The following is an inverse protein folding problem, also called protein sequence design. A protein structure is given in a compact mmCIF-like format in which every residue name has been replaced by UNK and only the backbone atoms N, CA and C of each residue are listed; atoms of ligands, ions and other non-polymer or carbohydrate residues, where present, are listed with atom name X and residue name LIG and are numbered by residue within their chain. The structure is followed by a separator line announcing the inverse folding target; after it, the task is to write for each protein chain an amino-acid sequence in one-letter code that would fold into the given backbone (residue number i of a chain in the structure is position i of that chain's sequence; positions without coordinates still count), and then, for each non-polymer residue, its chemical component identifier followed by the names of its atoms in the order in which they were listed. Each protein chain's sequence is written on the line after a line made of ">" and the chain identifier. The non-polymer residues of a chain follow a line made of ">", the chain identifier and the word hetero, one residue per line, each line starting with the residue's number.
data_IF_150243220712
#
_entry.id   IF_150243220712
#
_cell.length_a   1.000
_cell.length_b   1.000
_cell.length_c   1.000
_cell.angle_alpha   90.00
_cell.angle_beta   90.00
_cell.angle_gamma   90.00
#
_symmetry.space_group_name_H-M   'P 1'
#
loop_
_entity.id
_entity.type
_entity.pdbx_description
1 polymer ?
#
# COMPACT_ATOMS: atom_id res chain seq x y z
N UNK A 1 21.66 -22.16 0.75
CA UNK A 1 20.68 -22.05 0.00
C UNK A 1 20.01 -21.51 1.46
N UNK A 2 20.24 -20.19 1.08
CA UNK A 2 19.26 -18.94 2.41
C UNK A 2 17.76 -18.43 1.60
N UNK A 3 17.13 -18.88 2.38
CA UNK A 3 15.55 -18.19 2.13
C UNK A 3 15.32 -16.84 2.89
N UNK A 4 15.26 -15.94 1.85
CA UNK A 4 15.32 -14.29 2.72
C UNK A 4 14.30 -13.57 2.12
N UNK A 5 13.17 -13.98 2.50
CA UNK A 5 11.92 -13.45 2.17
C UNK A 5 11.50 -12.44 2.88
N UNK A 6 10.72 -11.66 2.58
CA UNK A 6 9.78 -10.23 2.96
C UNK A 6 10.43 -9.39 4.47
N UNK A 7 10.87 -10.40 4.95
CA UNK A 7 11.40 -9.81 6.43
C UNK A 7 12.62 -8.87 6.33
N UNK A 8 12.97 -9.35 5.36
CA UNK A 8 14.36 -8.48 4.96
C UNK A 8 14.42 -7.47 4.63
N UNK A 9 13.10 -6.92 3.86
CA UNK A 9 12.67 -6.00 3.06
C UNK A 9 11.99 -4.85 4.05
N UNK A 10 10.79 -5.42 4.74
CA UNK A 10 10.86 -5.07 5.92
C UNK A 10 11.79 -3.93 6.96
N UNK A 11 12.60 -5.16 7.31
CA UNK A 11 13.78 -4.61 7.89
C UNK A 11 14.36 -3.17 7.55
N UNK A 12 14.29 -3.01 6.26
CA UNK A 12 14.83 -1.27 5.66
C UNK A 12 13.63 -0.46 5.75
N UNK A 13 12.47 -0.73 5.39
CA UNK A 13 11.08 0.11 5.20
C UNK A 13 11.22 0.54 7.14
N UNK A 14 11.11 -0.35 7.70
CA UNK A 14 10.80 -0.22 9.00
C UNK A 14 11.93 0.82 9.73
N UNK A 15 12.96 1.17 9.32
CA UNK A 15 13.80 2.06 9.92
C UNK A 15 13.63 3.45 9.10
N UNK A 16 12.70 3.63 8.79
CA UNK A 16 12.13 5.05 8.17
C UNK A 16 11.12 5.37 8.87
N UNK A 17 10.55 5.17 9.84
CA UNK A 17 9.39 5.53 10.42
C UNK A 17 8.91 5.17 12.42
N UNK A 18 9.97 6.00 13.02
CA UNK A 18 10.05 6.41 14.46
C UNK A 18 8.65 6.88 14.66
N UNK A 19 7.90 6.70 15.71
CA UNK A 19 6.42 6.98 15.93
C UNK A 19 6.34 7.93 16.63
N UNK A 20 5.17 9.37 16.54
CA UNK A 20 4.67 9.91 17.18
C UNK A 20 3.11 9.95 17.31
N UNK A 21 2.68 10.11 17.98
CA UNK A 21 0.87 10.57 18.70
C UNK A 21 -0.50 10.24 18.08
N UNK A 22 -1.58 9.66 19.30
CA UNK A 22 -2.71 9.55 18.88
C UNK A 22 -3.86 10.64 17.62
N UNK A 23 -4.96 10.42 17.07
CA UNK A 23 -5.70 11.16 16.15
C UNK A 23 -7.16 11.08 16.41
N UNK A 24 -7.80 11.87 16.04
CA UNK A 24 -9.21 12.33 16.10
C UNK A 24 -9.93 13.16 15.21
N UNK A 25 -10.74 12.98 14.52
CA UNK A 25 -12.16 13.30 13.76
C UNK A 25 -11.59 14.41 12.52
N UNK A 26 -12.49 13.80 11.47
CA UNK A 26 -12.31 14.77 10.19
C UNK A 26 -14.01 14.96 9.19
N UNK A 27 -14.09 16.15 8.44
CA UNK A 27 -14.37 16.06 7.12
C UNK A 27 -13.48 16.01 5.75
N UNK A 28 -13.85 15.85 4.55
CA UNK A 28 -13.10 15.23 3.76
C UNK A 28 -12.28 15.63 2.83
N UNK A 29 -11.64 14.89 1.80
CA UNK A 29 -10.14 15.47 1.11
C UNK A 29 -10.89 14.82 -0.21
N UNK A 30 -10.68 15.15 -1.65
CA UNK A 30 -10.98 15.29 -2.68
C UNK A 30 -10.05 14.20 -3.48
N UNK A 31 -9.57 12.97 -2.78
CA UNK A 31 -9.00 11.71 -3.02
C UNK A 31 -8.88 11.29 -1.66
N UNK A 32 -9.77 10.58 -1.53
CA UNK A 32 -9.67 9.86 0.18
C UNK A 32 -9.60 8.44 -0.36
N UNK A 33 -8.24 7.85 -0.07
CA UNK A 33 -8.22 6.42 0.06
C UNK A 33 -9.34 5.37 0.17
N UNK A 34 -9.97 6.00 1.49
CA UNK A 34 -11.42 5.82 1.40
C UNK A 34 -12.64 5.85 0.39
N UNK A 35 -12.27 6.87 -0.13
CA UNK A 35 -12.99 7.00 -1.87
C UNK A 35 -12.79 6.22 -2.82
N UNK A 36 -11.32 5.62 -2.85
CA UNK A 36 -10.83 3.97 -3.43
C UNK A 36 -12.79 3.48 -3.77
N UNK A 37 -13.27 3.72 -4.71
CA UNK A 37 -14.85 2.97 -5.15
C UNK A 37 -14.38 1.43 -4.46
N UNK A 38 -15.44 0.79 -2.96
CA UNK A 38 -15.41 -0.28 -2.62
C UNK A 38 -14.79 -1.25 -3.90
N UNK A 39 -13.31 -1.42 -3.81
CA UNK A 39 -13.09 -2.28 -4.76
C UNK A 39 -13.54 -3.90 -4.80
N UNK A 40 -14.03 -4.48 -5.76
CA UNK A 40 -14.82 -5.66 -5.86
C UNK A 40 -13.54 -6.44 -5.67
N UNK A 41 -12.97 -6.59 -5.09
CA UNK A 41 -11.61 -7.40 -4.66
C UNK A 41 -12.41 -9.25 -3.90
N UNK A 42 -13.82 -9.26 -4.30
CA UNK A 42 -14.41 -11.00 -3.90
C UNK A 42 -13.81 -11.78 -4.30
N UNK A 43 -13.74 -12.48 -3.19
CA UNK A 43 -12.77 -14.15 -3.93
C UNK A 43 -13.24 -14.63 -5.36
N UNK A 44 -12.84 -14.12 -6.56
CA UNK A 44 -13.26 -14.52 -8.01
C UNK A 44 -11.86 -15.03 -8.47
N UNK A 45 -11.99 -16.25 -9.28
CA UNK A 45 -11.43 -16.73 -10.65
C UNK A 45 -11.70 -16.01 -11.43
N UNK A 46 -10.80 -14.92 -12.12
CA UNK A 46 -11.42 -14.06 -13.48
C UNK A 46 -9.91 -13.80 -14.27
N UNK A 47 -9.93 -13.77 -15.32
CA UNK A 47 -8.57 -13.35 -16.38
C UNK A 47 -8.90 -11.68 -15.84
N UNK A 48 -7.42 -11.15 -15.81
CA UNK A 48 -6.99 -10.09 -15.61
C UNK A 48 -7.76 -8.84 -16.71
N UNK A 49 -8.26 -8.13 -16.19
CA UNK A 49 -8.83 -7.08 -17.43
C UNK A 49 -7.43 -6.20 -18.36
N UNK A 50 -7.61 -6.41 -19.46
CA UNK A 50 -6.80 -5.56 -20.02
C UNK A 50 -6.34 -4.22 -19.89
N UNK A 51 -5.51 -3.98 -19.44
CA UNK A 51 -5.57 -2.14 -19.03
C UNK A 51 -3.94 -2.42 -18.48
N UNK A 52 -4.15 -1.01 -18.97
CA UNK A 52 -1.71 -0.84 -18.90
C UNK A 52 -2.17 0.09 -17.49
N UNK A 53 -1.63 -0.24 -16.55
CA UNK A 53 -0.91 0.61 -15.43
C UNK A 53 0.64 1.10 -15.38
N UNK A 54 0.90 0.94 -16.49
CA UNK A 54 2.56 1.23 -16.88
C UNK A 54 2.70 2.92 -16.77
N UNK A 55 3.97 3.38 -16.46
CA UNK A 55 4.04 4.97 -16.55
C UNK A 55 5.26 5.23 -16.18
N UNK A 56 5.74 5.91 -17.32
CA UNK A 56 7.02 6.58 -16.93
C UNK A 56 7.42 8.38 -15.59
N UNK A 57 7.97 7.69 -14.49
CA UNK A 57 8.35 8.77 -14.01
C UNK A 57 8.56 9.71 -14.28
N UNK A 58 8.40 10.85 -13.46
CA UNK A 58 8.16 12.12 -13.40
C UNK A 58 8.42 12.82 -12.18
N UNK A 59 9.61 13.61 -11.62
CA UNK A 59 9.79 14.30 -10.79
C UNK A 59 8.73 15.47 -10.32
N UNK A 60 7.71 15.80 -11.16
CA UNK A 60 7.81 16.55 -10.89
C UNK A 60 6.21 16.56 -10.16
N UNK A 61 5.45 15.25 -10.72
CA UNK A 61 4.51 14.37 -9.83
C UNK A 61 4.95 14.45 -8.81
N UNK A 62 5.96 13.36 -8.41
CA UNK A 62 6.40 13.00 -7.36
C UNK A 62 6.71 14.64 -6.24
N UNK A 63 7.17 15.75 -6.68
CA UNK A 63 6.78 16.92 -6.15
C UNK A 63 5.47 17.18 -5.30
N UNK A 64 4.53 17.63 -6.54
CA UNK A 64 2.67 17.61 -6.15
C UNK A 64 2.48 16.59 -5.63
N UNK A 65 3.16 15.19 -5.52
CA UNK A 65 2.51 13.99 -4.74
C UNK A 65 2.90 14.47 -3.35
N UNK A 66 3.62 15.14 -3.02
CA UNK A 66 4.23 15.62 -1.36
C UNK A 66 4.11 16.43 -1.36
N UNK A 67 2.99 17.67 -1.53
CA UNK A 67 1.97 18.30 -1.31
C UNK A 67 1.19 17.91 -0.77
N UNK A 68 0.13 17.02 -1.81
CA UNK A 68 -1.12 15.97 -1.55
C UNK A 68 -1.13 15.60 0.02
N UNK A 69 0.37 14.73 0.05
CA UNK A 69 0.34 13.50 1.07
C UNK A 69 0.62 14.62 2.41
N UNK A 70 1.28 15.87 2.10
CA UNK A 70 2.02 16.86 3.18
C UNK A 70 0.53 17.01 3.83
N UNK A 71 -0.03 17.84 3.23
CA UNK A 71 -1.35 18.80 3.08
C UNK A 71 -2.26 17.71 3.79
N UNK A 72 -2.11 16.75 3.53
CA UNK A 72 -3.27 15.63 4.14
C UNK A 72 -2.35 14.96 5.49
N UNK A 73 -1.29 15.20 6.32
CA UNK A 73 -0.76 14.74 6.88
C UNK A 73 -0.75 16.24 8.09
N UNK A 74 -0.79 17.25 7.31
CA UNK A 74 -0.83 18.28 8.31
C UNK A 74 -2.43 19.05 9.07
N UNK A 75 -3.08 18.04 9.10
CA UNK A 75 -4.12 17.78 9.42
C UNK A 75 -3.88 17.30 11.09
N UNK A 76 -3.20 16.96 11.50
CA UNK A 76 -2.49 16.28 12.22
C UNK A 76 -1.04 17.46 12.85
N UNK A 77 -0.92 18.52 12.55
CA UNK A 77 0.11 18.94 13.10
C UNK A 77 1.25 19.56 12.26
N UNK A 78 1.81 20.75 11.83
CA UNK A 78 2.87 20.76 11.23
C UNK A 78 4.12 20.30 10.74
N UNK A 79 4.47 19.85 11.82
CA UNK A 79 5.53 18.89 12.26
C UNK A 79 5.24 17.25 11.23
N UNK A 80 3.87 16.63 11.58
CA UNK A 80 3.69 15.85 10.53
C UNK A 80 3.57 16.25 9.28
N UNK A 81 2.89 17.43 8.73
CA UNK A 81 3.10 17.75 7.62
C UNK A 81 4.55 17.94 6.61
N UNK A 82 5.28 18.44 7.44
CA UNK A 82 6.76 18.42 7.11
C UNK A 82 7.38 16.84 6.75
N UNK A 83 6.48 16.47 7.83
CA UNK A 83 7.39 14.57 7.61
C UNK A 83 7.01 14.31 6.27
N UNK A 84 6.02 14.24 6.32
CA UNK A 84 5.18 13.20 4.71
C UNK A 84 5.78 14.02 3.58
N UNK A 85 5.84 15.22 3.63
CA UNK A 85 6.62 15.81 2.73
C UNK A 85 7.37 15.49 2.15
N UNK A 86 8.54 15.30 3.15
CA UNK A 86 10.03 14.65 2.92
C UNK A 86 10.14 13.57 2.86
N UNK A 87 9.10 12.56 3.67
CA UNK A 87 9.32 11.14 3.48
C UNK A 87 8.65 10.87 1.67
N UNK A 88 7.80 11.68 0.96
CA UNK A 88 8.04 11.43 -0.13
C UNK A 88 8.83 12.14 -1.35
N UNK A 89 9.45 13.73 -0.78
CA UNK A 89 10.68 14.21 -1.77
C UNK A 89 11.70 13.53 -1.94
N UNK A 90 12.17 12.43 -0.70
CA UNK A 90 13.39 11.57 -0.75
C UNK A 90 12.97 10.65 -1.55
N UNK A 91 12.36 10.14 -1.72
CA UNK A 91 12.19 9.15 -3.09
C UNK A 91 12.57 7.32 -2.44
N UNK A 92 12.54 7.46 -0.89
CA UNK A 92 12.90 6.76 -0.09
C UNK A 92 11.79 5.20 0.65
N UNK A 93 10.90 5.95 0.42
CA UNK A 93 9.57 4.78 0.16
C UNK A 93 9.64 4.06 -1.01
N UNK A 94 9.59 4.81 -1.97
CA UNK A 94 9.85 4.36 -4.13
C UNK A 94 11.01 3.36 -3.76
N UNK A 95 11.72 3.70 -3.47
CA UNK A 95 13.23 3.05 -4.08
C UNK A 95 13.81 1.89 -2.84
N UNK A 96 12.93 1.61 -1.49
CA UNK A 96 12.70 0.53 -1.11
C UNK A 96 11.79 -0.50 -1.78
N UNK A 97 10.43 0.42 -2.07
CA UNK A 97 9.43 -0.52 -2.99
C UNK A 97 10.38 -1.46 -4.20
N UNK A 98 11.60 -0.44 -4.90
CA UNK A 98 11.97 -0.95 -5.73
C UNK A 98 12.53 -1.82 -5.78
N UNK A 99 13.08 -2.22 -4.46
CA UNK A 99 13.80 -3.36 -3.78
C UNK A 99 12.75 -4.81 -3.88
N UNK A 100 11.99 -4.72 -3.66
CA UNK A 100 11.16 -5.86 -3.31
C UNK A 100 10.00 -6.04 -4.49
N UNK A 101 9.65 -5.35 -4.91
CA UNK A 101 8.38 -5.21 -6.36
C UNK A 101 9.11 -6.62 -7.61
N UNK A 102 10.68 -6.78 -7.66
CA UNK A 102 10.99 -7.80 -8.70
C UNK A 102 10.54 -8.98 -7.76
N UNK A 103 10.68 -9.25 -6.28
CA UNK A 103 10.70 -10.30 -5.64
C UNK A 103 8.82 -10.80 -5.97
N UNK A 104 8.05 -10.05 -5.83
CA UNK A 104 6.67 -10.34 -5.93
C UNK A 104 6.46 -10.42 -7.77
N UNK A 105 6.70 -10.15 -8.67
CA UNK A 105 6.88 -9.99 -9.88
C UNK A 105 6.52 -9.28 -10.09
N UNK A 106 6.65 -7.53 -9.48
CA UNK A 106 6.17 -6.36 -9.96
C UNK A 106 7.13 -5.35 -10.21
N UNK A 107 5.95 -3.97 -10.93
CA UNK A 107 7.38 -3.01 -10.84
C UNK A 107 6.62 -2.10 -10.25
N UNK A 108 8.05 -1.26 -10.18
CA UNK A 108 8.10 0.26 -9.53
C UNK A 108 6.95 1.28 -9.86
N UNK A 109 7.09 0.89 -11.23
CA UNK A 109 6.45 2.00 -12.61
C UNK A 109 4.82 1.57 -13.43
N UNK A 110 4.42 1.32 -12.46
CA UNK A 110 2.91 0.43 -12.84
C UNK A 110 1.95 0.77 -11.57
N UNK A 111 1.21 1.44 -12.05
CA UNK A 111 -0.22 1.88 -10.93
C UNK A 111 -0.64 0.33 -10.19
N UNK A 112 -0.86 -0.57 -10.79
CA UNK A 112 -1.91 -1.72 -10.57
C UNK A 112 -0.88 -2.64 -9.89
N UNK A 113 0.28 -2.38 -10.12
CA UNK A 113 1.14 -3.23 -8.90
C UNK A 113 1.58 -2.41 -7.61
N UNK A 114 1.50 -0.79 -7.89
CA UNK A 114 1.82 -0.08 -6.21
C UNK A 114 0.02 -0.36 -5.52
N UNK A 115 -1.12 -1.00 -5.94
CA UNK A 115 -2.93 -1.43 -5.78
C UNK A 115 -2.04 -2.77 -5.11
N UNK A 116 -1.82 -3.17 -5.97
CA UNK A 116 -1.61 -5.13 -5.27
C UNK A 116 -0.41 -4.87 -4.27
N UNK A 117 0.26 -4.19 -4.08
CA UNK A 117 1.20 -3.57 -2.65
C UNK A 117 0.77 -3.49 -1.58
N UNK A 118 0.10 -2.33 -1.70
CA UNK A 118 -1.31 -1.68 -0.79
C UNK A 118 -2.30 -2.35 -0.23
N UNK A 119 -2.72 -3.39 -1.42
CA UNK A 119 -3.32 -4.61 -1.03
C UNK A 119 -2.98 -5.60 0.04
N UNK A 120 -1.91 -6.18 -0.49
CA UNK A 120 -1.14 -7.23 -0.03
C UNK A 120 -0.48 -6.37 1.88
N UNK A 121 -0.09 -4.72 1.57
CA UNK A 121 0.72 -4.84 3.46
C UNK A 121 -0.86 -4.63 3.92
N UNK A 122 -1.81 -4.07 3.41
CA UNK A 122 -3.08 -3.72 4.21
C UNK A 122 -3.58 -5.74 4.84
N UNK A 123 -3.74 -6.43 4.08
CA UNK A 123 -3.88 -7.42 4.47
C UNK A 123 -2.85 -8.12 6.03
N UNK A 124 -2.00 -7.88 5.47
CA UNK A 124 -0.30 -8.29 6.02
C UNK A 124 -0.70 -8.04 7.59
N UNK A 125 -0.56 -6.99 7.50
CA UNK A 125 -0.31 -6.56 9.26
C UNK A 125 -1.66 -5.99 9.92
N UNK A 126 -2.98 -6.56 9.09
CA UNK A 126 -4.28 -6.49 9.40
C UNK A 126 -4.02 -8.15 10.14
N UNK A 127 -3.34 -9.11 9.84
CA UNK A 127 -3.01 -10.69 9.80
C UNK A 127 -1.69 -11.01 10.72
N UNK A 128 -1.15 -10.03 11.15
CA UNK A 128 0.46 -10.25 12.24
C UNK A 128 1.44 -10.84 10.99
N UNK A 129 1.62 -10.48 10.09
CA UNK A 129 2.38 -10.96 8.70
C UNK A 129 3.21 -11.87 8.73
N UNK A 130 2.08 -13.32 8.88
CA UNK A 130 2.90 -15.03 9.39
C UNK A 130 3.30 -15.49 8.21
N UNK A 131 2.46 -15.10 6.77
CA UNK A 131 3.16 -16.14 5.52
C UNK A 131 3.88 -15.32 4.79
N UNK A 132 5.24 -15.53 4.42
CA UNK A 132 6.53 -15.26 3.17
C UNK A 132 4.91 -15.31 1.78
N UNK A 133 4.95 -14.40 1.64
CA UNK A 133 4.15 -14.40 0.20
C UNK A 133 4.68 -15.08 -1.07
N UNK A 134 3.80 -15.69 -1.44
CA UNK A 134 4.84 -16.18 -2.56
C UNK A 134 4.64 -15.49 -4.22
N UNK A 135 5.37 -15.51 -5.07
CA UNK A 135 4.89 -15.16 -6.79
C UNK A 135 3.60 -15.29 -6.99
N UNK A 136 2.95 -16.54 -6.79
CA UNK A 136 1.87 -16.80 -6.90
C UNK A 136 0.35 -16.51 -6.28
N UNK A 137 0.88 -16.20 -5.20
CA UNK A 137 -0.24 -15.09 -4.36
C UNK A 137 -0.12 -13.69 -4.83
N UNK A 138 0.77 -13.35 -4.73
CA UNK A 138 0.99 -11.91 -5.54
C UNK A 138 0.87 -12.18 -7.08
N UNK A 139 0.67 -12.70 -8.02
CA UNK A 139 0.20 -12.54 -9.12
C UNK A 139 -1.40 -12.94 -8.84
N UNK A 140 -1.96 -13.75 -8.27
CA UNK A 140 -3.26 -13.58 -7.58
C UNK A 140 -4.10 -12.12 -7.56
N UNK A 141 -3.11 -11.74 -6.26
CA UNK A 141 -3.67 -10.41 -6.22
C UNK A 141 -3.52 -9.22 -7.06
N UNK A 142 -2.59 -9.30 -7.89
CA UNK A 142 -2.19 -8.40 -9.48
C UNK A 142 -3.02 -8.78 -10.21
N UNK A 143 -3.89 -9.55 -10.20
CA UNK A 143 -5.15 -9.70 -11.18
C UNK A 143 -6.14 -8.98 -10.46
N UNK A 144 -6.63 -9.35 -9.32
CA UNK A 144 -7.39 -8.38 -8.65
C UNK A 144 -7.14 -7.16 -8.22
N UNK A 145 -6.22 -6.49 -8.58
CA UNK A 145 -5.94 -5.17 -8.69
C UNK A 145 -6.05 -4.92 -10.43
N UNK A 146 -5.78 -5.07 -11.00
CA UNK A 146 -6.23 -5.13 -12.22
C UNK A 146 -7.43 -4.87 -12.61
N UNK A 147 -8.24 -5.66 -12.13
CA UNK A 147 -9.66 -5.40 -12.60
C UNK A 147 -10.04 -4.25 -11.88
N UNK A 148 -9.38 -4.16 -10.20
CA UNK A 148 -10.35 -2.75 -9.66
C UNK A 148 -9.77 -1.48 -10.20
N UNK A 149 -8.53 -1.70 -11.10
CA UNK A 149 -8.01 -0.20 -11.53
C UNK A 149 -8.81 -0.32 -12.27
N UNK A 150 -9.16 -1.19 -13.46
CA UNK A 150 -10.32 -1.14 -14.84
C UNK A 150 -11.31 0.18 -14.99
N UNK A 151 -11.78 -0.14 -13.25
CA UNK A 151 -12.85 1.10 -12.79
C UNK A 151 -12.88 2.12 -12.92
N UNK A 152 -11.43 2.88 -12.37
CA UNK A 152 -10.87 3.98 -12.66
C UNK A 152 -9.52 4.33 -13.78
N UNK A 153 -9.51 3.61 -14.67
CA UNK A 153 -8.92 4.02 -15.54
C UNK A 153 -9.09 5.29 -16.34
N UNK A 154 -10.56 5.33 -16.66
CA UNK A 154 -10.65 6.83 -17.28
C UNK A 154 -10.45 7.74 -16.68
N UNK A 155 -10.18 8.33 -15.30
CA UNK A 155 -9.99 8.64 -14.38
C UNK A 155 -7.98 8.61 -14.06
N UNK A 156 -7.43 8.16 -14.62
CA UNK A 156 -5.95 8.06 -14.68
C UNK A 156 -5.62 7.36 -15.91
N UNK A 157 -6.04 8.10 -17.28
CA UNK A 157 -5.29 8.06 -18.60
C UNK A 157 -4.12 8.85 -19.03
N UNK A 158 -3.37 9.21 -17.83
CA UNK A 158 -2.18 9.84 -18.87
C UNK A 158 -1.16 9.36 -17.52
N UNK A 159 0.05 9.07 -17.61
CA UNK A 159 1.36 9.03 -17.48
C UNK A 159 1.29 9.51 -15.88
N UNK A 160 1.52 10.78 -15.95
CA UNK A 160 1.02 11.85 -14.49
C UNK A 160 0.14 11.28 -14.11
N UNK A 161 -0.86 10.63 -14.20
CA UNK A 161 -1.88 10.39 -13.02
C UNK A 161 -1.77 9.09 -12.48
N UNK A 162 -1.34 8.07 -13.50
CA UNK A 162 -0.93 7.15 -13.36
C UNK A 162 0.51 6.91 -12.30
N UNK A 163 1.23 7.85 -12.31
CA UNK A 163 1.91 8.12 -11.25
C UNK A 163 1.85 8.51 -10.08
N UNK A 164 1.29 9.47 -9.69
CA UNK A 164 0.17 9.67 -8.82
C UNK A 164 -0.48 8.84 -7.85
N UNK A 165 -1.35 7.96 -8.77
CA UNK A 165 -2.02 6.98 -8.33
C UNK A 165 -1.36 5.86 -7.83
N UNK A 166 -0.25 4.97 -8.97
CA UNK A 166 0.23 4.46 -8.04
C UNK A 166 1.40 4.44 -6.85
N UNK A 167 2.12 5.63 -7.12
CA UNK A 167 3.28 6.19 -6.28
C UNK A 167 2.45 6.28 -4.75
N UNK A 168 1.26 6.96 -4.53
CA UNK A 168 0.65 6.94 -3.58
C UNK A 168 0.48 5.94 -2.67
N UNK A 169 -0.16 4.40 -3.61
CA UNK A 169 -0.63 3.38 -2.75
C UNK A 169 0.40 2.92 -2.70
N UNK A 170 2.04 2.86 -3.16
CA UNK A 170 3.27 2.20 -3.15
C UNK A 170 3.53 3.22 -1.73
N UNK A 171 3.86 4.33 -1.17
CA UNK A 171 4.13 5.02 -0.73
C UNK A 171 3.39 4.64 0.96
N UNK A 172 2.00 4.51 0.69
CA UNK A 172 1.46 4.43 2.05
C UNK A 172 0.99 2.63 2.35
N UNK A 173 1.32 1.90 1.32
CA UNK A 173 1.64 0.41 1.51
C UNK A 173 3.43 0.39 2.27
N UNK A 174 4.36 1.23 1.75
CA UNK A 174 5.52 1.25 2.50
C UNK A 174 5.38 1.52 3.76
N UNK A 175 4.87 2.59 4.13
CA UNK A 175 4.63 3.45 5.64
C UNK A 175 4.29 2.12 6.63
N UNK A 176 2.95 1.33 6.08
CA UNK A 176 2.27 0.50 6.51
C UNK A 176 3.21 -0.46 7.22
N UNK A 177 4.07 -1.02 6.19
CA UNK A 177 4.57 -2.68 6.41
C UNK A 177 6.17 -2.34 7.41
N UNK A 178 6.46 -1.14 7.16
CA UNK A 178 7.68 -0.37 7.65
C UNK A 178 7.49 -0.29 9.01
N UNK A 179 6.16 0.73 9.22
CA UNK A 179 5.91 1.06 10.87
C UNK A 179 5.28 -0.35 11.94
N UNK A 180 5.03 -1.39 10.70
CA UNK A 180 4.76 -2.68 11.94
C UNK A 180 6.02 -3.54 11.94
N UNK A 181 6.22 -3.48 10.87
CA UNK A 181 7.75 -4.08 11.02
C UNK A 181 9.02 -3.56 11.56
N UNK A 182 9.01 -2.24 12.57
CA UNK A 182 9.50 -1.64 13.19
C UNK A 182 9.26 -1.78 14.84
N UNK A 183 7.58 -2.20 14.93
CA UNK A 183 7.22 -2.63 15.91
C UNK A 183 7.52 -4.26 16.53
N UNK A 184 7.64 -4.68 15.35
CA UNK A 184 7.89 -6.27 15.69
C UNK A 184 9.30 -6.46 16.08
N UNK A 185 10.02 -6.02 15.00
CA UNK A 185 11.73 -5.30 15.90
C UNK A 185 11.99 -5.06 17.00
N UNK A 186 11.28 -3.80 17.83
CA UNK A 186 11.51 -2.89 18.70
C UNK A 186 10.50 -4.00 19.70
N UNK A 187 9.55 -4.88 19.69
CA UNK A 187 8.53 -5.80 20.94
C UNK A 187 7.18 -4.88 21.11
N UNK A 188 7.12 -3.92 20.62
CA UNK A 188 6.39 -2.72 20.88
C UNK A 188 5.06 -3.52 20.39
N UNK A 189 4.14 -4.72 21.17
CA UNK A 189 2.89 -5.14 20.96
C UNK A 189 2.21 -4.03 21.30
N UNK A 190 1.72 -3.35 21.92
CA UNK A 190 1.33 -1.70 21.64
C UNK A 190 0.61 -0.91 20.47
N UNK A 191 1.98 -0.76 19.99
CA UNK A 191 1.84 -0.34 18.74
C UNK A 191 1.37 -1.48 17.47
N UNK A 192 1.90 -2.66 17.82
CA UNK A 192 1.53 -3.40 16.73
C UNK A 192 0.28 -3.38 16.77
N UNK A 193 -0.68 -3.49 18.09
CA UNK A 193 -2.07 -4.02 18.03
C UNK A 193 -2.81 -2.75 17.77
N UNK A 194 -2.62 -1.61 17.45
CA UNK A 194 -2.70 -0.17 16.85
C UNK A 194 -2.48 -0.08 15.54
N UNK A 195 -1.52 -1.10 15.13
CA UNK A 195 -1.40 -0.78 13.32
C UNK A 195 -2.23 -2.22 12.68
N UNK A 196 -2.25 -2.83 13.59
CA UNK A 196 -3.68 -4.52 12.86
C UNK A 196 -4.86 -3.90 12.91
N UNK A 197 -5.49 -2.47 14.37
CA UNK A 197 -6.31 -2.08 14.27
C UNK A 197 -6.73 -1.05 12.85
N UNK A 198 -5.54 -0.26 12.59
CA UNK A 198 -5.62 0.44 11.20
C UNK A 198 -5.77 -0.17 10.28
N UNK A 199 -5.36 -1.03 10.23
CA UNK A 199 -5.23 -1.92 8.77
C UNK A 199 -6.27 -2.49 8.56
N UNK A 200 -7.31 -3.31 9.65
CA UNK A 200 -8.46 -3.55 9.93
C UNK A 200 -9.31 -2.82 9.30
N UNK A 201 -9.46 -1.38 10.25
CA UNK A 201 -10.46 0.04 9.45
C UNK A 201 -9.61 -0.07 7.90
N UNK A 202 -8.80 0.32 7.59
CA UNK A 202 -8.86 0.43 5.78
C UNK A 202 -9.42 -0.71 4.91
N UNK A 203 -8.34 -1.62 5.06
CA UNK A 203 -9.06 -2.91 4.77
C UNK A 203 -10.65 -3.71 4.80
N UNK A 204 -11.67 -2.96 6.07
CA UNK A 204 -13.13 -3.23 5.55
C UNK A 204 -13.14 -2.27 4.66
N UNK A 205 -12.82 -1.13 3.81
CA UNK A 205 -13.43 -0.19 2.87
C UNK A 205 -12.41 -0.79 1.83
N UNK A 206 -11.63 -1.26 1.41
CA UNK A 206 -10.52 -2.15 0.61
C UNK A 206 -11.10 -3.26 -0.16
N UNK A 207 -11.41 -4.92 1.15
CA UNK A 207 -11.50 -5.71 0.68
C UNK A 207 -13.51 -6.24 0.98
N UNK A 208 -14.23 -5.17 1.45
CA UNK A 208 -15.70 -4.91 1.98
C UNK A 208 -16.21 -5.67 3.00
N UNK A 209 -15.37 -6.40 3.30
CA UNK A 209 -14.99 -7.61 4.62
C UNK A 209 -13.71 -7.61 5.73
N UNK A 210 -13.96 -7.62 6.95
CA UNK A 210 -12.60 -7.78 7.30
C UNK A 210 -11.74 -8.21 6.83
N UNK A 211 -10.53 -7.81 6.72
CA UNK A 211 -8.91 -8.31 6.81
C UNK A 211 -8.70 -9.79 6.83
N UNK A 212 -9.03 -10.15 8.49
CA UNK A 212 -8.91 -11.51 9.17
C UNK A 212 -9.89 -12.14 8.74
N UNK A 213 -10.85 -11.77 8.06
CA UNK A 213 -11.70 -13.17 7.27
C UNK A 213 -11.49 -13.15 5.78
N UNK A 214 -10.25 -12.83 5.58
CA UNK A 214 -10.06 -13.01 4.02
C UNK A 214 -7.99 -13.70 4.31
N UNK A 215 -8.88 -14.81 3.30
CA UNK A 215 -7.15 -15.72 2.92
C UNK A 215 -6.61 -15.18 1.77
N UNK A 216 -5.10 -15.34 1.49
CA UNK A 216 -4.52 -15.17 0.71
C UNK A 216 -3.81 -16.79 -0.03
N UNK A 217 -4.62 -16.97 -1.25
CA UNK A 217 -3.97 -18.29 -1.74
C UNK A 217 -3.29 -17.42 -2.96
N UNK A 218 -3.05 -18.65 -3.94
CA UNK A 218 -2.15 -18.62 -5.45
C UNK A 218 -3.45 -17.96 -6.56
N UNK A 219 -4.63 -17.52 -6.30
CA UNK A 219 -5.33 -17.26 -6.90
C UNK A 219 -5.68 -15.58 -6.78
N UNK A 220 -5.25 -15.39 -5.18
CA UNK A 220 -5.26 -13.87 -4.95
C UNK A 220 -6.22 -14.51 -3.29
N UNK A 221 -6.65 -13.19 -3.08
CA UNK A 221 -7.93 -12.91 -1.76
C UNK A 221 -8.68 -13.76 -1.65
N UNK A 222 -9.27 -14.15 -0.95
CA UNK A 222 -10.67 -15.15 -0.69
C UNK A 222 -11.06 -14.86 0.88
N UNK A 223 -12.71 -15.40 0.86
CA UNK A 223 -13.30 -15.04 1.78
C UNK A 223 -12.70 -15.86 2.67
N UNK A 224 -12.76 -16.35 3.61
CA UNK A 224 -12.76 -17.94 4.29
C UNK A 224 -14.22 -18.73 4.54
#
# INVERSE_FOLDING_TARGET
>A
MMLHSLTGAAALLASLFAPAGPQQGAPPVRFDPGSLPALDLSPGQGVAADVDGGYRPDPAVRRKLADIMGEAAGREGAAQEAEMRQIVLSGRAVAEYEKVAPRLGYSANDAIDGLAFYMLAQWGVANDHRPDITRAQAAGVRRQAANAFARVADQVDSDALRQEFGEMLMIQGAIMAGTHEAALRSGDSAALARYADIARRGGRQIFQADPVDILLTDDGFRHR
#
